data_IF_555770798263
#
_entry.id   IF_555770798263
#
_cell.length_a   1.000
_cell.length_b   1.000
_cell.length_c   1.000
_cell.angle_alpha   90.00
_cell.angle_beta   90.00
_cell.angle_gamma   90.00
#
_symmetry.space_group_name_H-M   'P 1'
#
loop_
_entity.id
_entity.type
_entity.pdbx_description
1 polymer ?
#
# COMPACT_ATOMS: atom_id res chain seq x y z
N UNK A 1 -1.03 37.24 -9.22
CA UNK A 1 -2.41 36.01 -8.66
C UNK A 1 -2.37 36.04 -7.54
N UNK A 2 -3.31 35.76 -6.75
CA UNK A 2 -2.78 35.69 -5.20
C UNK A 2 -2.36 35.08 -4.73
N UNK A 3 -0.89 34.33 -5.14
CA UNK A 3 -0.33 33.38 -4.64
C UNK A 3 1.58 34.12 -4.28
N UNK A 4 1.45 35.35 -4.95
CA UNK A 4 2.41 35.95 -4.82
C UNK A 4 3.16 36.29 -3.31
N UNK A 5 2.06 36.52 -2.31
CA UNK A 5 2.03 37.28 -0.77
C UNK A 5 2.75 36.11 0.20
N UNK A 6 2.41 34.73 -0.47
CA UNK A 6 2.79 34.12 0.74
C UNK A 6 4.44 34.06 0.77
N UNK A 7 4.97 33.55 2.36
CA UNK A 7 6.13 34.10 2.76
C UNK A 7 7.15 32.77 2.57
N UNK A 8 6.22 31.43 1.88
CA UNK A 8 6.78 29.94 1.10
C UNK A 8 7.31 30.40 0.21
N UNK A 9 6.39 31.24 -0.74
CA UNK A 9 6.55 31.74 -2.07
C UNK A 9 7.82 32.51 -2.29
N UNK A 10 8.17 33.20 -1.23
CA UNK A 10 9.08 34.74 -1.36
C UNK A 10 10.34 33.81 -1.25
N UNK A 11 10.36 32.86 -0.08
CA UNK A 11 11.64 32.21 0.36
C UNK A 11 12.41 31.07 -0.28
N UNK A 12 11.49 30.72 -1.09
CA UNK A 12 11.22 28.75 -1.99
C UNK A 12 11.68 29.31 -3.44
N UNK A 13 10.70 30.46 -3.67
CA UNK A 13 10.59 30.65 -5.42
C UNK A 13 11.13 32.08 -6.02
N UNK A 14 10.61 32.70 -5.54
CA UNK A 14 10.85 34.38 -5.74
C UNK A 14 12.24 34.70 -5.33
N UNK A 15 13.13 34.20 -4.45
CA UNK A 15 14.36 33.93 -3.59
C UNK A 15 15.70 33.44 -4.60
N UNK A 16 15.06 32.89 -5.27
CA UNK A 16 15.96 31.71 -6.63
C UNK A 16 16.26 32.81 -7.74
N UNK A 17 17.48 33.32 -8.17
CA UNK A 17 18.12 34.15 -9.27
C UNK A 17 18.05 33.73 -10.53
N UNK A 18 18.05 32.34 -10.56
CA UNK A 18 18.29 31.54 -11.85
C UNK A 18 16.95 30.69 -11.71
N UNK A 19 16.69 30.10 -11.25
CA UNK A 19 15.62 29.16 -11.93
C UNK A 19 14.31 29.01 -11.16
N UNK A 20 14.04 30.07 -10.33
CA UNK A 20 13.06 30.97 -9.24
C UNK A 20 11.94 31.23 -10.34
N UNK A 21 11.43 32.37 -9.60
CA UNK A 21 10.44 32.91 -10.43
C UNK A 21 10.36 33.54 -11.65
N UNK A 22 11.42 34.03 -11.60
CA UNK A 22 12.08 34.34 -13.01
C UNK A 22 11.67 33.61 -14.42
N UNK A 23 12.15 32.39 -13.92
CA UNK A 23 12.41 31.49 -14.91
C UNK A 23 10.81 30.77 -15.32
N UNK A 24 10.31 31.11 -14.41
CA UNK A 24 8.72 30.36 -14.93
C UNK A 24 7.21 31.44 -14.38
N UNK A 25 7.97 32.34 -14.03
CA UNK A 25 6.33 33.36 -14.36
C UNK A 25 5.23 33.93 -15.11
N UNK A 26 6.59 34.17 -16.33
CA UNK A 26 6.14 34.18 -18.12
C UNK A 26 4.91 32.99 -18.23
N UNK A 27 5.77 31.62 -18.18
CA UNK A 27 4.82 30.42 -18.29
C UNK A 27 3.56 30.50 -17.45
N UNK A 28 3.65 30.51 -16.12
CA UNK A 28 2.33 30.58 -15.61
C UNK A 28 1.20 31.85 -16.28
N UNK A 29 1.92 32.96 -16.54
CA UNK A 29 0.79 33.79 -16.70
C UNK A 29 0.29 33.55 -18.15
N UNK A 30 0.89 32.93 -19.21
CA UNK A 30 0.41 32.43 -20.38
C UNK A 30 -0.56 31.67 -20.19
N UNK A 31 -0.45 30.77 -19.32
CA UNK A 31 -0.96 29.36 -19.11
C UNK A 31 -2.21 30.27 -18.23
N UNK A 32 -2.39 31.02 -17.17
CA UNK A 32 -3.85 31.89 -16.71
C UNK A 32 -4.68 32.28 -17.77
N UNK A 33 -3.80 32.93 -18.67
CA UNK A 33 -4.56 33.60 -19.56
C UNK A 33 -5.02 32.98 -20.80
N UNK A 34 -5.23 31.70 -20.67
CA UNK A 34 -5.70 30.61 -21.57
C UNK A 34 -5.24 30.58 -22.84
N UNK A 35 -4.12 30.77 -23.39
CA UNK A 35 -3.55 30.55 -24.35
C UNK A 35 -2.68 29.34 -24.81
N UNK A 36 -3.86 28.12 -25.28
CA UNK A 36 -3.76 26.86 -24.95
C UNK A 36 -2.75 26.49 -25.63
N UNK A 37 -2.05 26.69 -26.79
CA UNK A 37 -0.78 26.56 -27.68
C UNK A 37 0.09 26.77 -26.65
N UNK A 38 0.16 26.98 -25.89
CA UNK A 38 1.61 26.95 -24.71
C UNK A 38 0.80 26.03 -23.83
N UNK A 39 0.43 25.12 -23.74
CA UNK A 39 0.52 24.02 -22.21
C UNK A 39 1.67 23.50 -22.20
N UNK A 40 2.06 22.71 -22.99
CA UNK A 40 3.12 21.76 -23.14
C UNK A 40 4.32 22.49 -22.57
N UNK A 41 4.59 23.72 -23.24
CA UNK A 41 5.69 24.61 -22.51
C UNK A 41 5.16 24.82 -21.27
N UNK A 42 4.39 24.89 -20.96
CA UNK A 42 3.57 25.56 -19.43
C UNK A 42 4.14 24.36 -18.57
N UNK A 43 3.73 23.14 -18.66
CA UNK A 43 4.04 21.70 -18.21
C UNK A 43 5.57 21.43 -18.08
N UNK A 44 6.22 21.41 -19.11
CA UNK A 44 7.52 21.55 -18.71
C UNK A 44 8.49 22.46 -17.99
N UNK A 45 7.82 24.08 -18.22
CA UNK A 45 8.44 24.93 -16.94
C UNK A 45 8.06 23.92 -15.31
N UNK A 46 6.85 24.07 -15.43
CA UNK A 46 6.08 23.45 -13.94
C UNK A 46 7.01 22.42 -13.88
N UNK A 47 7.55 21.33 -14.51
CA UNK A 47 7.90 19.83 -14.15
C UNK A 47 10.01 20.71 -13.84
N UNK A 48 10.11 21.41 -13.89
CA UNK A 48 11.27 21.82 -14.08
C UNK A 48 11.01 22.91 -12.42
N UNK A 49 10.28 23.24 -12.48
CA UNK A 49 9.90 23.75 -10.90
C UNK A 49 10.23 23.18 -9.72
N UNK A 50 9.08 22.32 -10.30
CA UNK A 50 9.05 20.98 -9.14
C UNK A 50 10.20 20.39 -8.79
N UNK A 51 10.84 20.00 -9.95
CA UNK A 51 12.74 19.20 -9.81
C UNK A 51 13.74 20.26 -9.03
N UNK A 52 13.23 21.38 -9.33
CA UNK A 52 14.11 22.24 -8.35
C UNK A 52 13.97 22.35 -6.95
N UNK A 53 12.82 22.47 -7.05
CA UNK A 53 12.31 22.22 -5.53
C UNK A 53 12.12 21.25 -4.51
N UNK A 54 12.22 20.17 -5.15
CA UNK A 54 12.57 19.17 -4.48
C UNK A 54 14.00 19.41 -4.23
N UNK A 55 15.33 18.87 -4.37
CA UNK A 55 16.54 19.74 -4.09
C UNK A 55 16.79 20.91 -3.70
N UNK A 56 15.89 21.90 -3.84
CA UNK A 56 16.26 23.20 -3.14
C UNK A 56 15.12 23.44 -1.72
N UNK A 57 14.44 21.96 -1.31
CA UNK A 57 13.62 22.84 -0.36
C UNK A 57 14.50 22.61 1.45
N UNK A 58 14.80 23.35 2.07
CA UNK A 58 15.21 22.99 3.48
C UNK A 58 14.53 22.11 3.92
N UNK A 59 14.83 20.76 4.95
CA UNK A 59 14.13 20.05 5.53
C UNK A 59 13.54 21.05 6.74
N UNK A 60 12.84 20.72 7.22
CA UNK A 60 11.96 21.11 8.42
C UNK A 60 11.06 22.13 8.39
N UNK A 61 10.80 22.88 7.34
CA UNK A 61 9.91 23.58 6.79
C UNK A 61 8.07 23.31 6.60
N UNK A 62 8.04 22.31 6.98
CA UNK A 62 6.89 21.03 7.05
C UNK A 62 6.03 21.28 5.43
N UNK A 63 7.32 21.83 4.82
CA UNK A 63 7.16 21.31 2.59
C UNK A 63 7.98 19.94 3.38
N UNK A 64 7.10 18.72 2.81
CA UNK A 64 7.56 17.70 2.17
C UNK A 64 8.31 17.36 0.85
N UNK A 65 9.73 17.52 0.71
CA UNK A 65 9.73 17.25 -1.05
C UNK A 65 9.54 16.43 -1.51
N UNK A 66 8.99 14.99 -0.64
CA UNK A 66 7.94 13.97 -2.17
C UNK A 66 6.96 14.26 -2.17
N UNK A 67 6.01 15.05 -2.14
CA UNK A 67 5.04 15.79 -2.68
C UNK A 67 5.27 16.75 -4.01
N UNK A 68 6.22 16.77 -4.22
CA UNK A 68 6.55 17.18 -5.53
C UNK A 68 6.52 15.63 -6.55
N UNK A 69 6.89 14.47 -6.00
CA UNK A 69 6.84 13.63 -6.67
C UNK A 69 5.58 12.77 -7.20
N UNK A 70 6.24 11.48 -7.99
CA UNK A 70 4.83 10.38 -8.28
C UNK A 70 5.12 9.96 -7.27
N UNK A 71 5.43 9.58 -6.50
CA UNK A 71 5.81 8.47 -5.39
C UNK A 71 6.31 9.12 -4.22
N UNK A 72 5.03 9.88 -3.93
CA UNK A 72 5.16 11.22 -2.72
C UNK A 72 5.36 9.91 -0.96
N UNK A 73 5.48 8.40 -1.20
CA UNK A 73 5.90 7.76 0.20
C UNK A 73 7.39 7.44 -0.30
N UNK A 74 7.99 8.23 -1.03
CA UNK A 74 9.40 7.24 -0.91
C UNK A 74 10.23 7.64 -0.31
N UNK A 75 9.85 8.48 0.65
CA UNK A 75 10.84 9.14 2.11
C UNK A 75 10.27 8.25 2.92
N UNK A 76 9.37 7.54 3.20
CA UNK A 76 8.51 6.66 4.43
C UNK A 76 9.30 4.81 3.82
N UNK A 77 9.35 4.53 2.49
CA UNK A 77 10.04 3.59 1.88
C UNK A 77 11.36 3.37 2.50
N UNK A 78 12.14 4.33 2.06
CA UNK A 78 13.74 4.58 2.50
C UNK A 78 13.92 4.95 4.11
N UNK A 79 12.74 5.31 4.85
CA UNK A 79 13.05 5.27 6.39
C UNK A 79 12.93 3.62 6.92
N UNK A 80 11.77 2.97 6.15
CA UNK A 80 11.41 1.69 6.23
C UNK A 80 12.48 0.77 5.88
N UNK A 81 13.07 0.96 4.90
CA UNK A 81 13.87 -0.10 4.37
C UNK A 81 15.22 0.08 5.39
N UNK A 82 15.39 1.17 5.72
CA UNK A 82 16.48 1.93 6.90
C UNK A 82 16.14 0.91 8.05
N UNK A 83 14.62 1.03 9.10
CA UNK A 83 14.45 0.57 10.18
C UNK A 83 14.36 -0.98 9.93
N UNK A 84 13.97 -1.72 8.65
CA UNK A 84 14.40 -3.17 8.90
C UNK A 84 16.10 -3.46 8.73
N UNK A 85 16.70 -3.10 8.06
CA UNK A 85 18.22 -3.32 8.00
C UNK A 85 18.68 -3.12 9.56
N UNK A 86 18.08 -2.15 10.47
CA UNK A 86 18.95 -1.83 11.74
C UNK A 86 18.04 -2.31 12.36
N UNK A 87 16.82 -3.27 12.29
CA UNK A 87 15.78 -3.84 12.99
C UNK A 87 15.49 -2.99 14.25
N UNK A 88 15.16 -1.82 14.32
CA UNK A 88 14.22 -0.77 14.55
C UNK A 88 12.73 -0.53 14.20
N UNK A 89 12.45 0.18 15.12
CA UNK A 89 10.89 0.22 15.21
C UNK A 89 10.59 0.59 14.07
N UNK A 90 9.28 -0.30 13.22
CA UNK A 90 8.60 -0.53 12.03
C UNK A 90 7.12 -0.51 12.00
N UNK A 91 6.69 -0.09 13.67
CA UNK A 91 5.12 -0.64 13.61
C UNK A 91 3.94 0.56 13.12
N UNK A 92 4.07 1.81 12.92
CA UNK A 92 3.28 2.71 12.69
C UNK A 92 3.16 2.51 10.51
N UNK A 93 4.81 2.21 10.21
CA UNK A 93 4.71 1.76 8.69
C UNK A 93 3.90 0.25 8.07
N UNK A 94 3.98 -0.81 8.71
CA UNK A 94 4.00 -1.73 8.92
C UNK A 94 1.84 -2.10 9.06
N UNK A 95 1.62 -1.16 9.98
CA UNK A 95 0.17 -0.72 10.07
C UNK A 95 -0.55 -0.46 9.02
N UNK A 96 0.09 0.42 8.63
CA UNK A 96 -0.06 1.39 6.98
C UNK A 96 -0.49 0.04 6.08
N UNK A 97 0.89 -0.45 5.72
CA UNK A 97 0.73 -1.57 5.00
C UNK A 97 -0.09 -2.72 5.00
N UNK A 98 -0.16 -3.24 5.96
CA UNK A 98 -1.46 -4.14 6.77
C UNK A 98 -3.02 -3.93 6.25
N UNK A 99 -2.75 -2.63 6.80
CA UNK A 99 -4.51 -1.54 6.21
C UNK A 99 -4.43 -1.41 4.85
N UNK A 100 -3.56 -1.57 4.39
CA UNK A 100 -3.13 -1.37 2.40
C UNK A 100 -3.76 -2.81 1.76
N UNK A 101 -3.35 -3.97 2.44
CA UNK A 101 -3.01 -5.21 1.82
C UNK A 101 -4.24 -5.64 2.18
N UNK A 102 -5.17 -5.58 3.58
CA UNK A 102 -7.06 -5.53 4.11
C UNK A 102 -7.80 -5.41 2.92
N UNK A 103 -7.44 -3.63 2.60
CA UNK A 103 -8.67 -3.12 1.70
C UNK A 103 -8.41 -3.69 0.54
N UNK A 104 -6.96 -4.45 -0.27
CA UNK A 104 -6.79 -4.57 -1.42
C UNK A 104 -7.37 -5.87 -1.43
N UNK A 105 -7.12 -6.94 -0.30
CA UNK A 105 -7.48 -8.04 0.05
C UNK A 105 -9.01 -8.54 0.11
N UNK A 106 -9.53 -7.19 0.59
CA UNK A 106 -11.32 -7.88 0.71
C UNK A 106 -11.80 -6.70 0.09
N UNK A 107 -11.70 -5.96 -0.75
CA UNK A 107 -12.40 -4.97 -1.39
C UNK A 107 -13.00 -4.10 -0.18
N UNK A 108 -12.92 -4.04 0.79
CA UNK A 108 -13.48 -3.55 1.96
C UNK A 108 -12.68 -2.00 2.16
N UNK A 109 -13.35 -1.01 3.38
CA UNK A 109 -12.18 0.23 3.85
C UNK A 109 -12.53 -0.39 4.93
N UNK A 110 -11.15 -1.84 5.54
CA UNK A 110 -10.62 -1.94 6.53
C UNK A 110 -9.66 -1.17 7.41
N UNK A 111 -9.80 -0.87 8.27
CA UNK A 111 -9.01 -0.13 9.57
C UNK A 111 -8.04 -0.93 10.50
N UNK A 112 -8.28 -2.12 10.21
CA UNK A 112 -7.59 -3.39 10.99
C UNK A 112 -6.14 -3.88 10.63
N UNK A 113 -5.13 -3.96 11.76
CA UNK A 113 -3.74 -3.25 11.07
C UNK A 113 -3.45 -4.98 11.40
N UNK A 114 -3.75 -5.47 12.94
CA UNK A 114 -3.49 -6.58 13.62
C UNK A 114 -3.61 -8.18 12.99
N UNK A 115 -4.41 -8.20 12.22
CA UNK A 115 -4.66 -9.37 11.56
C UNK A 115 -4.60 -9.38 9.79
N UNK A 116 -4.01 -9.62 9.00
CA UNK A 116 -4.13 -9.47 7.62
C UNK A 116 -5.18 -10.69 7.45
N UNK A 117 -6.71 -10.02 7.02
CA UNK A 117 -7.48 -10.91 6.23
C UNK A 117 -7.44 -11.37 4.99
N UNK A 118 -7.32 -12.98 4.71
CA UNK A 118 -7.68 -13.32 3.46
C UNK A 118 -9.07 -13.91 2.97
N UNK A 119 -9.55 -12.66 2.37
CA UNK A 119 -10.79 -13.69 1.88
C UNK A 119 -10.81 -13.52 0.24
N UNK A 120 -11.97 -13.98 0.11
CA UNK A 120 -12.57 -14.50 -1.63
C UNK A 120 -14.14 -14.33 -1.83
N UNK A 121 -14.33 -14.27 -3.37
CA UNK A 121 -15.54 -13.81 -3.26
C UNK A 121 -16.36 -15.11 -3.55
N UNK A 122 -15.95 -16.44 -3.78
CA UNK A 122 -15.90 -17.58 -3.35
C UNK A 122 -16.18 -18.09 -5.22
N UNK A 123 -15.43 -17.41 -5.86
CA UNK A 123 -14.54 -18.10 -6.98
C UNK A 123 -13.05 -18.04 -7.36
N UNK A 124 -12.91 -17.45 -8.47
CA UNK A 124 -11.20 -17.88 -8.53
C UNK A 124 -10.48 -16.42 -7.57
N UNK A 125 -11.10 -16.02 -6.49
CA UNK A 125 -10.69 -15.52 -5.37
C UNK A 125 -10.12 -13.53 -6.15
N UNK A 126 -10.78 -13.40 -7.50
CA UNK A 126 -10.50 -12.20 -8.23
C UNK A 126 -11.47 -11.45 -8.11
N UNK A 127 -12.43 -11.57 -7.17
CA UNK A 127 -14.13 -10.94 -7.50
C UNK A 127 -13.67 -9.44 -6.93
N UNK A 128 -14.47 -8.54 -7.20
CA UNK A 128 -14.18 -7.05 -7.11
C UNK A 128 -14.78 -6.62 -5.63
N UNK A 129 -15.38 -7.81 -5.17
CA UNK A 129 -16.20 -7.95 -3.76
C UNK A 129 -16.12 -8.75 -2.90
N UNK A 130 -14.87 -9.30 -1.90
CA UNK A 130 -14.84 -10.54 -1.07
C UNK A 130 -15.58 -10.33 0.11
N UNK A 131 -16.20 -11.59 -0.11
CA UNK A 131 -17.06 -11.96 1.36
C UNK A 131 -16.87 -13.07 2.14
N UNK A 132 -16.11 -13.95 1.56
CA UNK A 132 -16.24 -15.34 1.89
C UNK A 132 -14.89 -15.25 2.72
N UNK A 133 -14.66 -14.96 3.86
CA UNK A 133 -13.21 -15.51 4.86
C UNK A 133 -12.54 -16.75 4.77
N UNK A 134 -11.40 -16.74 4.29
CA UNK A 134 -10.29 -17.88 3.90
C UNK A 134 -9.25 -18.05 5.17
N UNK A 135 -8.67 -17.10 5.29
CA UNK A 135 -7.85 -17.59 6.45
C UNK A 135 -7.78 -15.52 7.58
N UNK A 136 -7.14 -15.87 8.63
CA UNK A 136 -6.93 -14.88 9.32
C UNK A 136 -5.69 -15.51 10.06
N UNK A 137 -4.43 -14.59 9.32
CA UNK A 137 -3.22 -14.59 9.26
C UNK A 137 -2.71 -13.17 10.40
N UNK A 138 -2.50 -13.63 11.93
CA UNK A 138 -1.87 -12.77 12.47
C UNK A 138 -0.62 -12.19 11.98
N UNK A 139 -0.39 -10.56 12.61
CA UNK A 139 0.92 -9.57 12.08
C UNK A 139 2.17 -9.84 13.09
N UNK A 140 1.59 -10.35 14.41
CA UNK A 140 2.52 -10.46 15.41
C UNK A 140 2.92 -11.89 15.47
N UNK A 141 4.32 -11.97 15.85
CA UNK A 141 4.81 -13.57 16.25
C UNK A 141 3.79 -13.88 16.73
N UNK A 142 3.75 -15.66 16.46
CA UNK A 142 3.06 -16.51 16.86
C UNK A 142 4.00 -17.81 16.75
N UNK A 143 3.75 -18.09 17.96
CA UNK A 143 4.39 -19.09 18.08
C UNK A 143 3.79 -20.61 17.68
N UNK A 144 2.81 -20.75 17.10
CA UNK A 144 2.13 -22.12 17.09
C UNK A 144 1.55 -21.97 14.91
N UNK A 145 0.72 -20.34 15.15
CA UNK A 145 0.08 -20.40 13.87
C UNK A 145 1.24 -19.00 12.89
N UNK A 146 1.01 -19.91 11.50
CA UNK A 146 1.49 -19.22 10.45
C UNK A 146 1.23 -17.43 10.87
N UNK A 147 2.17 -16.58 10.34
CA UNK A 147 2.10 -14.81 11.12
C UNK A 147 2.73 -14.00 9.88
N UNK A 148 2.24 -13.21 9.49
CA UNK A 148 3.18 -11.94 9.00
C UNK A 148 4.07 -10.99 9.09
N UNK A 149 5.34 -11.73 8.89
CA UNK A 149 6.51 -10.63 9.22
C UNK A 149 7.06 -9.66 7.82
N UNK A 150 7.18 -8.04 8.15
CA UNK A 150 8.19 -7.16 7.14
C UNK A 150 9.86 -7.77 7.46
N UNK A 151 10.12 -7.94 6.63
CA UNK A 151 11.31 -8.19 6.27
C UNK A 151 12.64 -7.83 5.43
N UNK A 152 13.95 -8.04 5.39
CA UNK A 152 14.43 -7.46 3.78
C UNK A 152 15.06 -8.23 3.44
N UNK A 153 14.68 -8.63 1.72
CA UNK A 153 15.32 -9.93 1.21
C UNK A 153 16.98 -9.83 1.25
N UNK A 154 17.41 -10.90 0.92
CA UNK A 154 18.55 -11.94 1.20
C UNK A 154 19.40 -11.27 0.45
N UNK A 155 19.03 -10.34 -0.18
CA UNK A 155 20.53 -9.44 -0.72
C UNK A 155 20.50 -7.73 -0.03
N UNK A 156 19.46 -7.80 0.89
CA UNK A 156 19.69 -6.54 2.14
C UNK A 156 19.33 -5.67 1.19
N UNK A 157 18.41 -5.67 0.10
CA UNK A 157 18.11 -4.37 -0.70
C UNK A 157 16.75 -4.29 -0.68
N UNK A 158 16.41 -4.83 -1.16
CA UNK A 158 14.54 -5.10 -0.56
C UNK A 158 13.66 -5.10 0.15
N UNK A 159 12.63 -4.65 1.00
CA UNK A 159 11.87 -4.60 1.71
C UNK A 159 10.86 -6.12 0.86
N UNK A 160 10.72 -7.46 2.23
CA UNK A 160 9.51 -7.97 1.51
C UNK A 160 8.42 -8.35 2.53
N UNK A 161 7.17 -8.69 2.13
CA UNK A 161 6.16 -9.25 2.98
C UNK A 161 6.53 -10.69 3.16
N UNK A 162 6.95 -11.52 4.02
CA UNK A 162 6.80 -12.96 4.32
C UNK A 162 5.49 -13.63 5.26
N UNK A 163 5.02 -14.16 4.83
CA UNK A 163 4.73 -15.53 6.06
C UNK A 163 5.24 -16.68 6.56
N UNK A 164 5.40 -16.18 7.92
CA UNK A 164 6.18 -17.35 8.53
C UNK A 164 5.42 -18.37 9.41
N UNK A 165 5.87 -19.73 8.91
CA UNK A 165 5.37 -20.84 9.38
C UNK A 165 5.92 -21.39 10.76
N UNK A 166 5.74 -21.43 11.53
CA UNK A 166 6.74 -22.09 12.71
C UNK A 166 6.95 -23.21 13.21
N UNK A 167 6.03 -24.03 12.44
CA UNK A 167 6.16 -25.39 12.59
C UNK A 167 7.17 -26.25 11.70
N UNK A 168 7.10 -25.18 10.00
CA UNK A 168 8.62 -25.17 9.07
C UNK A 168 9.27 -24.87 9.49
N UNK A 169 10.15 -25.62 9.60
CA UNK A 169 11.75 -25.61 10.29
C UNK A 169 12.86 -25.73 9.37
N UNK A 170 12.31 -25.96 7.72
CA UNK A 170 13.02 -26.34 6.53
C UNK A 170 13.21 -24.93 5.70
N UNK A 171 11.84 -24.20 5.95
CA UNK A 171 11.55 -23.21 5.33
C UNK A 171 12.00 -21.89 5.93
N UNK A 172 12.51 -20.96 5.28
CA UNK A 172 12.73 -19.69 5.87
C UNK A 172 11.39 -18.97 5.78
N UNK A 173 10.17 -19.34 5.43
CA UNK A 173 9.06 -18.51 4.86
C UNK A 173 8.18 -19.47 4.07
N UNK A 174 6.93 -19.99 4.70
CA UNK A 174 5.79 -19.87 3.74
C UNK A 174 5.59 -19.63 2.24
N UNK A 175 5.58 -17.74 2.22
CA UNK A 175 5.32 -17.41 0.76
C UNK A 175 6.00 -15.99 1.06
N UNK A 176 6.27 -15.25 -0.15
CA UNK A 176 6.89 -14.05 0.11
C UNK A 176 6.47 -13.30 -1.12
N UNK A 177 6.85 -11.48 -1.29
CA UNK A 177 6.00 -10.76 -2.14
C UNK A 177 7.67 -9.59 -1.59
N UNK A 178 7.86 -9.13 -2.54
CA UNK A 178 8.87 -8.33 -2.48
C UNK A 178 8.56 -6.71 -2.94
N UNK A 179 8.97 -5.99 -1.65
CA UNK A 179 7.67 -4.77 -1.48
C UNK A 179 8.94 -3.44 -2.34
N UNK A 180 8.81 -3.58 -3.81
CA UNK A 180 9.69 -2.58 -4.66
C UNK A 180 8.94 -1.25 -3.97
N UNK A 181 9.48 -0.30 -4.24
CA UNK A 181 8.51 1.19 -4.23
C UNK A 181 7.56 1.22 -4.83
N UNK A 182 6.89 0.96 -6.00
CA UNK A 182 6.02 0.53 -6.59
C UNK A 182 4.76 0.34 -5.58
N UNK A 183 5.44 -1.09 -5.14
CA UNK A 183 4.22 -1.78 -3.97
C UNK A 183 4.00 -1.30 -3.10
N UNK A 184 5.14 -0.52 -2.26
CA UNK A 184 4.98 0.23 -1.24
C UNK A 184 3.97 1.56 -1.48
N UNK A 185 4.17 2.32 -2.23
CA UNK A 185 3.38 3.70 -2.71
C UNK A 185 2.32 3.20 -3.18
N UNK A 186 1.74 2.00 -3.67
CA UNK A 186 0.48 1.42 -3.86
C UNK A 186 -0.21 0.89 -2.62
N UNK A 187 0.45 0.68 -1.68
CA UNK A 187 -0.41 0.14 -0.57
C UNK A 187 -0.97 1.16 0.88
N UNK A 188 0.37 2.64 0.69
CA UNK A 188 0.17 3.51 1.54
C UNK A 188 -1.10 4.28 0.66
N UNK A 189 -0.99 3.97 -0.88
CA UNK A 189 -2.36 4.84 -1.23
C UNK A 189 -3.77 4.78 -1.04
N UNK A 190 -3.68 2.89 -1.18
CA UNK A 190 -4.66 2.22 -0.86
C UNK A 190 -5.01 2.17 0.72
N UNK A 191 -3.98 2.29 1.86
CA UNK A 191 -4.60 2.58 3.22
C UNK A 191 -5.19 3.68 3.01
N UNK A 192 -4.77 5.37 2.60
CA UNK A 192 -5.26 6.18 2.64
C UNK A 192 -7.00 6.52 1.52
N UNK A 193 -7.19 5.42 1.65
CA UNK A 193 -8.33 5.71 0.60
C UNK A 193 -8.65 5.75 -0.92
N UNK A 194 -7.61 5.33 -1.30
CA UNK A 194 -7.42 5.48 -2.62
C UNK A 194 -8.07 4.06 -3.20
N UNK A 195 -8.42 3.85 -4.50
CA UNK A 195 -8.88 2.78 -4.73
C UNK A 195 -7.95 1.85 -5.48
N UNK A 196 -7.23 0.69 -5.33
CA UNK A 196 -6.39 -0.36 -5.73
C UNK A 196 -6.27 0.36 -6.92
N UNK A 197 -7.38 0.11 -8.29
CA UNK A 197 -6.93 -0.32 -9.58
C UNK A 197 -6.34 1.44 -10.02
N UNK A 198 -6.61 2.64 -9.20
CA UNK A 198 -6.64 3.77 -9.82
C UNK A 198 -4.86 4.38 -9.69
N UNK A 199 -4.27 3.75 -9.13
CA UNK A 199 -2.68 4.08 -9.39
C UNK A 199 -2.00 2.91 -10.14
N UNK A 200 -1.94 2.15 -9.63
CA UNK A 200 -1.25 0.90 -10.70
C UNK A 200 -2.15 -1.11 -10.83
N UNK A 201 -2.43 -0.79 -11.61
CA UNK A 201 -3.35 -2.50 -12.05
C UNK A 201 -2.31 -3.48 -12.09
N UNK A 202 -0.77 -2.81 -12.60
CA UNK A 202 0.22 -4.32 -11.97
C UNK A 202 -0.07 -4.43 -10.60
N UNK A 203 0.14 -3.67 -9.79
CA UNK A 203 0.09 -3.79 -8.18
C UNK A 203 -0.92 -4.54 -7.72
N UNK A 204 -2.27 -4.02 -8.01
CA UNK A 204 -2.99 -4.85 -7.97
C UNK A 204 -3.02 -6.05 -8.06
N UNK A 205 -2.93 -6.44 -9.30
CA UNK A 205 -2.60 -8.11 -9.77
C UNK A 205 -1.39 -9.14 -9.22
N UNK A 206 -0.54 -8.46 -9.04
CA UNK A 206 0.61 -8.80 -8.02
C UNK A 206 0.37 -9.13 -7.01
N UNK A 207 -0.56 -8.49 -6.07
CA UNK A 207 -1.06 -8.53 -4.64
C UNK A 207 -2.11 -9.74 -4.90
N UNK A 208 -3.02 -9.53 -5.70
CA UNK A 208 -3.89 -10.68 -5.71
C UNK A 208 -3.51 -12.11 -5.86
N UNK A 209 -2.44 -11.85 -6.99
CA UNK A 209 -1.96 -13.30 -7.45
C UNK A 209 -0.78 -13.73 -6.20
N UNK A 210 -0.35 -13.10 -5.08
CA UNK A 210 0.19 -13.20 -4.08
C UNK A 210 -1.05 -13.87 -2.58
N UNK A 211 -2.03 -12.95 -2.85
CA UNK A 211 -3.48 -13.84 -1.65
C UNK A 211 -3.39 -14.96 -2.40
N UNK A 212 -3.47 -15.50 -3.82
CA UNK A 212 -4.40 -16.42 -4.17
C UNK A 212 -2.89 -17.81 -3.44
N UNK A 213 -1.95 -17.59 -3.69
CA UNK A 213 -0.83 -18.17 -3.25
C UNK A 213 -0.97 -18.64 -2.06
N UNK A 214 -1.46 -17.50 -0.77
CA UNK A 214 -1.01 -17.59 0.08
C UNK A 214 -2.16 -18.53 0.81
N UNK A 215 -3.40 -17.89 0.54
CA UNK A 215 -5.07 -19.04 0.48
C UNK A 215 -4.68 -20.55 0.18
N UNK A 216 -3.95 -21.03 -0.77
CA UNK A 216 -3.33 -22.32 -1.41
C UNK A 216 -2.37 -22.97 0.09
N UNK A 217 -1.48 -21.78 0.20
CA UNK A 217 -0.60 -22.94 1.11
C UNK A 217 -1.23 -22.56 2.54
N UNK A 218 -2.07 -21.68 2.86
CA UNK A 218 -2.56 -21.94 4.38
C UNK A 218 -3.45 -23.34 4.39
N UNK A 219 -4.23 -23.19 3.25
CA UNK A 219 -5.00 -24.52 2.87
C UNK A 219 -4.24 -25.85 3.63
N UNK A 220 -3.30 -25.90 2.89
CA UNK A 220 -2.45 -26.96 2.88
C UNK A 220 -2.07 -27.29 4.05
N UNK A 221 -1.50 -26.25 5.34
CA UNK A 221 -1.02 -26.00 6.44
C UNK A 221 -1.72 -26.65 7.53
N UNK A 222 -3.23 -25.90 7.78
CA UNK A 222 -4.22 -25.90 8.04
C UNK A 222 -5.15 -27.21 7.92
N UNK A 223 -4.72 -27.53 6.99
CA UNK A 223 -5.52 -29.10 6.45
C UNK A 223 -7.26 -28.95 6.93
N UNK A 224 -7.92 -29.03 5.27
CA UNK A 224 -9.35 -28.56 5.54
C UNK A 224 -10.28 -29.80 6.27
N UNK A 225 -10.54 -29.83 7.17
CA UNK A 225 -11.83 -30.91 8.02
C UNK A 225 -13.04 -30.43 7.64
N UNK A 226 -13.06 -30.87 6.30
CA UNK A 226 -14.59 -30.78 5.31
C UNK A 226 -15.11 -31.78 6.04
N UNK A 227 -15.89 -31.90 7.12
CA UNK A 227 -16.91 -32.76 7.00
C UNK A 227 -17.64 -33.33 5.84
N UNK A 228 -17.97 -33.92 5.23
CA UNK A 228 -18.55 -34.47 4.28
C UNK A 228 -19.84 -33.95 4.15
N UNK A 229 -20.63 -34.11 5.31
CA UNK A 229 -22.00 -33.39 5.68
C UNK A 229 -22.11 -32.04 5.74
N UNK A 230 -21.45 -31.25 5.78
CA UNK A 230 -21.24 -29.56 6.22
C UNK A 230 -20.28 -28.97 5.92
N UNK A 231 -20.53 -27.73 5.14
CA UNK A 231 -19.70 -26.53 4.83
C UNK A 231 -20.00 -25.66 5.40
N UNK A 232 -18.59 -25.25 6.41
CA UNK A 232 -18.84 -23.91 7.25
C UNK A 232 -18.16 -22.87 6.25
N UNK A 233 -18.64 -22.06 5.73
CA UNK A 233 -17.86 -20.42 5.40
C UNK A 233 -18.44 -19.47 6.20
N UNK A 234 -17.66 -18.72 6.64
CA UNK A 234 -16.88 -18.23 7.20
C UNK A 234 -17.55 -16.04 6.54
N UNK A 235 -18.65 -15.23 6.67
CA UNK A 235 -18.25 -13.90 5.73
C UNK A 235 -17.79 -12.97 6.43
N UNK A 236 -17.12 -12.08 5.98
CA UNK A 236 -16.68 -11.14 6.26
C UNK A 236 -17.31 -9.67 5.74
N UNK A 237 -17.37 -8.88 6.66
CA UNK A 237 -17.99 -7.91 6.81
C UNK A 237 -16.79 -6.62 7.37
N UNK A 238 -17.57 -5.11 6.99
CA UNK A 238 -16.90 -3.86 7.69
C UNK A 238 -17.87 -3.19 8.33
N UNK A 239 -18.18 -2.83 9.74
CA UNK A 239 -18.48 -1.63 10.57
C UNK A 239 -18.23 -0.61 9.96
N UNK A 240 -19.29 0.32 10.39
CA UNK A 240 -18.74 2.19 10.21
C UNK A 240 -17.53 2.30 10.55
N UNK A 241 -16.90 1.65 11.72
CA UNK A 241 -15.76 2.15 12.41
C UNK A 241 -14.44 1.43 11.28
N UNK A 242 -14.36 0.95 10.05
CA UNK A 242 -13.12 -0.07 9.56
C UNK A 242 -13.22 -1.26 10.09
N UNK A 243 -13.75 -1.54 11.12
CA UNK A 243 -13.71 -3.40 11.98
C UNK A 243 -14.02 -4.52 11.19
N UNK A 244 -13.38 -5.31 11.07
CA UNK A 244 -13.98 -6.63 10.64
C UNK A 244 -14.98 -7.31 11.56
N UNK A 245 -16.07 -7.24 10.93
CA UNK A 245 -17.20 -8.21 11.57
C UNK A 245 -17.28 -9.79 10.90
N UNK A 246 -17.13 -11.04 11.20
CA UNK A 246 -17.85 -12.16 11.01
C UNK A 246 -18.65 -12.88 11.10
N UNK A 247 -19.45 -13.41 10.26
CA UNK A 247 -20.82 -13.96 10.45
C UNK A 247 -20.38 -15.40 9.86
N UNK A 248 -20.16 -17.01 10.63
CA UNK A 248 -20.35 -18.13 10.56
C UNK A 248 -21.78 -18.54 9.63
N UNK A 249 -21.82 -18.89 8.37
CA UNK A 249 -22.66 -19.53 7.39
C UNK A 249 -22.62 -21.26 7.78
N UNK A 250 -23.38 -21.48 8.14
CA UNK A 250 -23.10 -23.37 7.83
C UNK A 250 -24.28 -23.87 6.92
N UNK A 251 -24.09 -24.22 5.82
CA UNK A 251 -24.63 -25.21 4.73
C UNK A 251 -24.45 -26.80 4.90
N UNK A 252 -25.91 -27.23 5.17
CA UNK A 252 -25.91 -28.90 4.95
C UNK A 252 -25.64 -29.69 4.23
N UNK A 253 -25.41 -30.28 3.54
CA UNK A 253 -25.12 -31.14 2.29
C UNK A 253 -26.21 -32.00 2.64
N UNK A 254 -27.48 -32.29 1.64
CA UNK A 254 -28.20 -33.28 1.94
C UNK A 254 -27.61 -34.40 1.16
N UNK A 255 -26.86 -35.55 1.25
CA UNK A 255 -26.88 -36.34 -0.32
C UNK A 255 -28.72 -37.14 -0.64
N UNK A 256 -28.46 -36.53 -1.88
CA UNK A 256 -29.73 -37.59 -2.45
C UNK A 256 -29.27 -38.74 -2.97
#
# INVERSE_FOLDING_TARGET
>A
GKYDGSGKYKDFVASDQYYGARAYETFLTDYLEGERSKTDEFMQALSRQRQRLFFSLPGGHGLDPWNLTVYRSSGDFLAFTESLRSNSEITSTSETLVRGLNRTFCGMMMDDSTVLHLASSGGDGRGRIASILCHDVPVNKSRRDPFLKFDISNDDSVPSIRIIDPADKDSEYLDSLDLQLTHFEYLVRVANGSLPASFSRQCHEDFLDFKLRLIKRLDDVFGRDASADEVNLEAITVDERGRAQSEDIRIRISTQ
#
